data_IF_987421523306
#
_entry.id   IF_987421523306
#
_cell.length_a   1.000
_cell.length_b   1.000
_cell.length_c   1.000
_cell.angle_alpha   90.00
_cell.angle_beta   90.00
_cell.angle_gamma   90.00
#
_symmetry.space_group_name_H-M   'P 1'
#
loop_
_entity.id
_entity.type
_entity.pdbx_description
1 polymer ?
#
# COMPACT_ATOMS: atom_id res chain seq x y z
N UNK A 1 -3.67 -15.89 -4.88
CA UNK A 1 -2.54 -16.69 -4.74
C UNK A 1 -1.93 -16.57 -6.41
N UNK A 2 -0.86 -16.65 -5.94
CA UNK A 2 -0.15 -16.72 -7.83
C UNK A 2 -0.08 -18.38 -8.52
N UNK A 3 -0.48 -17.68 -9.94
CA UNK A 3 -0.91 -19.11 -10.65
C UNK A 3 0.26 -18.74 -11.97
N UNK A 4 0.59 -19.87 -12.41
CA UNK A 4 1.11 -19.91 -13.63
C UNK A 4 0.97 -19.15 -15.14
N UNK A 5 1.40 -18.43 -15.59
CA UNK A 5 1.32 -17.48 -17.02
C UNK A 5 0.52 -18.26 -18.06
N UNK A 6 0.72 -19.81 -18.19
CA UNK A 6 -0.11 -20.84 -18.92
C UNK A 6 -1.93 -20.56 -18.62
N UNK A 7 -1.85 -20.94 -17.06
CA UNK A 7 -3.23 -20.68 -16.47
C UNK A 7 -4.04 -19.77 -16.99
N UNK A 8 -3.41 -18.24 -17.35
CA UNK A 8 -4.14 -17.20 -18.00
C UNK A 8 -4.09 -17.48 -19.68
N UNK A 9 -2.71 -17.74 -20.19
CA UNK A 9 -2.70 -17.80 -21.85
C UNK A 9 -3.80 -18.60 -22.75
N UNK A 10 -3.84 -20.03 -21.43
CA UNK A 10 -4.70 -21.35 -21.89
C UNK A 10 -6.20 -20.74 -22.39
N UNK A 11 -6.47 -19.51 -21.80
CA UNK A 11 -8.25 -19.01 -21.95
C UNK A 11 -7.92 -17.91 -23.02
N UNK A 12 -8.95 -17.92 -23.81
CA UNK A 12 -9.29 -16.96 -24.92
C UNK A 12 -10.12 -15.88 -24.07
N UNK A 13 -9.35 -14.91 -23.53
CA UNK A 13 -9.78 -13.66 -23.31
C UNK A 13 -9.17 -12.79 -24.08
N UNK A 14 -10.22 -11.91 -24.29
CA UNK A 14 -10.59 -11.05 -25.24
C UNK A 14 -9.13 -10.03 -25.60
N UNK A 15 -8.60 -9.32 -24.55
CA UNK A 15 -7.31 -8.83 -23.85
C UNK A 15 -6.20 -9.24 -24.92
N UNK A 16 -5.85 -10.37 -25.04
CA UNK A 16 -5.27 -11.19 -26.17
C UNK A 16 -5.03 -10.86 -27.96
N UNK A 17 -6.59 -10.42 -28.55
CA UNK A 17 -6.43 -9.33 -29.42
C UNK A 17 -5.71 -8.19 -29.44
N UNK A 18 -5.73 -7.60 -28.33
CA UNK A 18 -5.13 -6.20 -28.72
C UNK A 18 -3.84 -5.84 -28.03
N UNK A 19 -3.57 -7.32 -27.12
CA UNK A 19 -2.20 -6.97 -26.50
C UNK A 19 -1.10 -8.02 -26.47
N UNK A 20 -1.15 -8.57 -27.85
CA UNK A 20 -0.45 -9.46 -28.38
C UNK A 20 1.08 -9.32 -28.23
N UNK A 21 1.79 -7.89 -28.15
CA UNK A 21 3.02 -7.21 -28.21
C UNK A 21 3.48 -7.42 -26.56
N UNK A 22 2.40 -7.21 -25.51
CA UNK A 22 2.77 -7.42 -24.43
C UNK A 22 2.86 -8.59 -23.64
N UNK A 23 4.31 -8.83 -22.79
CA UNK A 23 4.24 -9.88 -21.92
C UNK A 23 3.55 -9.98 -20.87
N UNK A 24 2.85 -10.89 -20.49
CA UNK A 24 2.62 -11.23 -19.13
C UNK A 24 3.55 -11.63 -17.57
N UNK A 25 3.97 -10.77 -17.21
CA UNK A 25 4.61 -10.99 -15.89
C UNK A 25 4.31 -11.38 -14.87
N UNK A 26 3.00 -11.42 -14.50
CA UNK A 26 2.33 -11.79 -13.29
C UNK A 26 1.05 -12.55 -13.63
N UNK A 27 0.77 -13.61 -12.96
CA UNK A 27 -1.00 -13.88 -12.66
C UNK A 27 -1.33 -14.12 -11.55
N UNK A 28 -2.66 -13.74 -11.36
CA UNK A 28 -2.78 -13.95 -9.36
C UNK A 28 -4.94 -14.32 -9.24
N UNK A 29 -4.35 -15.52 -8.49
CA UNK A 29 -6.24 -15.80 -7.91
C UNK A 29 -6.65 -15.29 -6.89
N UNK A 30 -7.68 -14.49 -6.90
CA UNK A 30 -8.32 -13.63 -5.42
C UNK A 30 -9.42 -14.58 -5.07
N UNK A 31 -9.78 -15.45 -3.51
CA UNK A 31 -10.47 -16.22 -3.52
C UNK A 31 -12.08 -15.64 -3.50
N UNK A 32 -12.80 -15.62 -3.90
CA UNK A 32 -14.23 -15.04 -4.02
C UNK A 32 -15.57 -16.30 -3.35
N UNK A 33 -15.33 -16.17 -2.09
CA UNK A 33 -16.01 -17.40 -1.32
C UNK A 33 -17.77 -17.02 -1.75
N UNK A 34 -18.61 -17.81 -2.11
CA UNK A 34 -20.04 -18.27 -2.56
C UNK A 34 -19.95 -16.82 -3.84
N UNK A 35 -18.87 -16.95 -4.88
CA UNK A 35 -19.15 -16.86 -6.11
C UNK A 35 -20.16 -17.23 -7.19
N UNK A 36 -20.76 -16.36 -7.93
CA UNK A 36 -21.59 -16.87 -8.83
C UNK A 36 -20.53 -16.91 -10.19
N UNK A 37 -21.38 -16.96 -11.29
CA UNK A 37 -20.73 -16.36 -12.57
C UNK A 37 -21.21 -14.92 -13.20
N UNK A 38 -22.14 -14.32 -12.68
CA UNK A 38 -22.98 -13.19 -12.86
C UNK A 38 -22.17 -11.86 -11.70
N UNK A 39 -21.23 -12.18 -10.96
CA UNK A 39 -21.07 -11.48 -9.63
C UNK A 39 -19.97 -10.43 -10.29
N UNK A 40 -19.51 -10.90 -11.55
CA UNK A 40 -17.95 -9.67 -11.60
C UNK A 40 -18.71 -8.11 -11.54
N UNK A 41 -19.77 -7.88 -12.01
CA UNK A 41 -20.11 -6.41 -12.11
C UNK A 41 -19.76 -5.91 -10.42
N UNK A 42 -20.76 -6.72 -9.41
CA UNK A 42 -20.51 -6.63 -8.26
C UNK A 42 -19.16 -5.96 -7.72
N UNK A 43 -17.93 -7.29 -8.00
CA UNK A 43 -16.68 -7.09 -7.65
C UNK A 43 -16.38 -6.36 -8.11
N UNK A 44 -16.18 -5.72 -9.51
CA UNK A 44 -15.84 -4.45 -10.17
C UNK A 44 -16.69 -2.93 -9.02
N UNK A 45 -17.53 -3.13 -9.01
CA UNK A 45 -18.36 -2.41 -8.21
C UNK A 45 -17.22 -1.92 -6.50
N UNK A 46 -17.21 -2.95 -5.90
CA UNK A 46 -16.80 -3.33 -4.66
C UNK A 46 -15.33 -2.51 -4.48
N UNK A 47 -14.57 -2.99 -5.51
CA UNK A 47 -13.39 -2.42 -6.19
C UNK A 47 -13.73 -1.47 -6.00
N UNK A 48 -14.25 -0.54 -6.81
CA UNK A 48 -14.29 1.09 -7.08
C UNK A 48 -14.98 1.76 -6.21
N UNK A 49 -15.69 1.28 -5.45
CA UNK A 49 -16.01 1.88 -3.97
C UNK A 49 -15.62 2.71 -3.09
N UNK A 50 -15.62 3.67 -3.44
CA UNK A 50 -14.36 4.68 -2.35
C UNK A 50 -14.33 3.94 -1.04
N UNK A 51 -13.30 3.22 -0.50
CA UNK A 51 -12.80 2.52 0.21
C UNK A 51 -12.03 3.39 1.59
N UNK A 52 -12.61 3.31 2.65
CA UNK A 52 -11.77 4.15 3.69
C UNK A 52 -10.67 4.18 3.47
N UNK A 53 -10.08 5.23 2.81
CA UNK A 53 -8.19 5.64 3.18
C UNK A 53 -7.70 4.61 3.93
N UNK A 54 -7.92 4.41 5.82
CA UNK A 54 -7.98 3.58 6.14
C UNK A 54 -7.56 2.33 6.49
N UNK A 55 -8.59 1.76 4.98
CA UNK A 55 -8.22 0.48 5.33
C UNK A 55 -7.89 -0.27 4.12
N UNK A 56 -7.17 0.65 2.88
CA UNK A 56 -5.93 0.36 2.35
C UNK A 56 -5.04 0.00 2.97
N UNK A 57 -4.66 -1.11 2.77
CA UNK A 57 -3.48 -1.73 3.08
C UNK A 57 -2.10 -0.85 3.23
N UNK A 58 -1.32 -0.63 4.13
CA UNK A 58 -0.33 0.41 4.41
C UNK A 58 0.66 0.17 3.53
N UNK A 59 1.31 -1.41 3.38
CA UNK A 59 2.18 -1.81 2.04
C UNK A 59 1.66 -0.92 0.57
N UNK A 60 0.68 -1.00 0.28
CA UNK A 60 0.53 -0.65 -0.85
C UNK A 60 -0.01 1.24 -1.38
N UNK A 61 -0.64 1.68 0.02
CA UNK A 61 -0.20 3.29 0.00
C UNK A 61 0.68 3.49 -0.14
N UNK A 62 1.95 3.32 0.40
CA UNK A 62 3.69 2.90 0.50
C UNK A 62 3.72 3.27 -0.82
N UNK A 63 3.58 2.65 -1.42
CA UNK A 63 4.03 1.75 -2.50
C UNK A 63 3.63 2.64 -4.12
N UNK A 64 2.56 2.92 -4.17
CA UNK A 64 1.84 3.76 -4.65
C UNK A 64 2.76 5.70 -4.12
N UNK A 65 2.66 5.96 -3.28
CA UNK A 65 3.40 6.89 -2.75
C UNK A 65 4.97 6.91 -3.16
N UNK A 66 5.67 6.19 -3.02
CA UNK A 66 6.87 5.78 -3.54
C UNK A 66 7.26 6.10 -5.35
N UNK A 67 6.77 4.96 -5.65
CA UNK A 67 5.92 5.34 -7.21
C UNK A 67 5.70 6.76 -7.86
N UNK A 68 4.91 7.32 -6.92
CA UNK A 68 4.80 8.51 -7.49
C UNK A 68 5.69 9.80 -7.19
N UNK A 69 6.57 9.59 -5.98
CA UNK A 69 7.72 10.40 -5.79
C UNK A 69 9.29 10.43 -6.69
N UNK A 70 9.37 8.88 -7.17
CA UNK A 70 9.90 8.58 -7.92
C UNK A 70 9.78 9.00 -9.24
N UNK A 71 8.82 8.78 -9.81
CA UNK A 71 7.95 8.67 -11.12
C UNK A 71 7.70 10.75 -11.07
N UNK A 72 7.71 11.82 -10.20
CA UNK A 72 8.00 12.90 -10.16
C UNK A 72 9.26 13.61 -10.28
N UNK A 73 10.41 12.81 -9.41
CA UNK A 73 11.62 12.81 -9.26
C UNK A 73 12.44 12.67 -10.89
N UNK A 74 12.04 11.78 -11.61
CA UNK A 74 12.54 11.06 -12.85
C UNK A 74 11.81 11.55 -13.95
N UNK A 75 10.52 12.30 -13.61
CA UNK A 75 9.71 12.47 -14.99
C UNK A 75 8.69 11.24 -15.46
N UNK A 76 9.20 10.61 -15.05
CA UNK A 76 7.91 8.91 -15.32
C UNK A 76 6.63 9.46 -15.53
N UNK A 77 6.34 10.43 -14.87
CA UNK A 77 4.62 10.43 -14.83
C UNK A 77 4.42 11.72 -15.42
N UNK A 78 5.17 12.26 -16.34
CA UNK A 78 5.08 13.72 -17.44
C UNK A 78 3.94 13.35 -18.31
N UNK A 79 2.75 14.64 -18.43
CA UNK A 79 1.76 14.23 -19.57
C UNK A 79 2.35 13.65 -20.91
N UNK A 80 3.63 13.96 -21.48
CA UNK A 80 4.28 13.56 -22.78
C UNK A 80 4.73 12.28 -22.71
N UNK A 81 4.55 11.89 -21.17
CA UNK A 81 5.65 10.23 -21.45
C UNK A 81 4.27 9.40 -21.17
N UNK A 82 3.20 9.45 -21.14
CA UNK A 82 1.79 9.16 -20.96
C UNK A 82 1.20 8.37 -22.30
N UNK A 83 -0.18 7.90 -22.34
CA UNK A 83 -0.93 7.54 -23.44
C UNK A 83 -1.30 8.87 -24.24
N UNK A 84 -1.24 8.09 -25.31
CA UNK A 84 -1.78 9.52 -26.44
C UNK A 84 -0.83 10.44 -26.86
N UNK A 85 0.50 10.21 -25.84
CA UNK A 85 1.68 11.04 -26.08
C UNK A 85 3.02 10.50 -27.09
N UNK A 86 3.05 9.44 -25.35
CA UNK A 86 4.06 8.38 -26.00
C UNK A 86 3.71 7.17 -26.85
N UNK A 87 3.09 6.73 -26.19
CA UNK A 87 1.82 5.46 -27.02
C UNK A 87 0.78 5.68 -27.04
N UNK A 88 0.19 5.28 -28.50
CA UNK A 88 -1.38 4.52 -28.31
C UNK A 88 -2.10 3.89 -27.51
N UNK A 89 -3.36 4.45 -27.33
CA UNK A 89 -4.12 3.69 -25.89
C UNK A 89 -4.07 2.63 -26.59
N UNK A 90 -4.86 1.29 -26.29
CA UNK A 90 -5.07 0.16 -26.43
C UNK A 90 -6.40 -0.09 -26.73
N UNK A 91 -7.31 1.23 -26.44
CA UNK A 91 -8.48 1.74 -26.94
C UNK A 91 -8.22 1.81 -28.47
N UNK A 92 -7.64 2.36 -29.09
CA UNK A 92 -7.35 2.46 -30.40
C UNK A 92 -7.21 0.96 -31.39
N UNK A 93 -6.68 0.03 -30.75
CA UNK A 93 -7.13 -1.24 -31.13
C UNK A 93 -8.18 -1.91 -30.74
N UNK A 94 -9.26 -1.45 -29.93
CA UNK A 94 -10.04 -2.14 -29.87
C UNK A 94 -11.33 -2.98 -31.06
N UNK A 95 -11.59 -4.00 -31.55
CA UNK A 95 -12.72 -4.51 -32.40
C UNK A 95 -13.62 -3.74 -32.30
N UNK A 96 -14.92 -3.85 -32.99
CA UNK A 96 -15.80 -2.67 -32.98
C UNK A 96 -16.91 -3.03 -32.02
N UNK A 97 -17.11 -4.49 -31.44
CA UNK A 97 -18.26 -4.84 -30.46
C UNK A 97 -17.59 -4.79 -28.96
N UNK A 98 -16.43 -4.38 -28.82
CA UNK A 98 -15.85 -4.30 -27.54
C UNK A 98 -15.59 -2.59 -27.54
N UNK A 99 -15.29 -1.79 -28.60
CA UNK A 99 -15.23 -0.37 -29.26
C UNK A 99 -17.11 0.11 -28.33
N UNK A 100 -17.87 -0.71 -28.71
CA UNK A 100 -19.66 -0.37 -28.48
C UNK A 100 -19.21 -0.35 -26.97
N UNK A 101 -19.03 -1.51 -26.32
CA UNK A 101 -18.96 -1.82 -24.74
C UNK A 101 -18.42 -0.76 -24.07
N UNK A 102 -17.07 -0.20 -24.63
CA UNK A 102 -15.99 0.87 -23.53
C UNK A 102 -16.71 2.19 -23.79
N UNK A 103 -17.97 2.09 -24.71
CA UNK A 103 -18.26 3.75 -24.39
C UNK A 103 -19.14 4.08 -22.82
N UNK A 104 -19.63 3.20 -22.54
CA UNK A 104 -20.34 2.47 -21.21
C UNK A 104 -19.13 2.28 -19.75
N UNK A 105 -17.98 2.32 -20.11
CA UNK A 105 -17.28 1.60 -19.18
C UNK A 105 -16.29 3.33 -17.96
N UNK A 106 -17.08 3.03 -17.28
CA UNK A 106 -16.83 3.93 -16.03
C UNK A 106 -15.51 3.39 -14.78
N UNK A 107 -15.24 2.52 -15.78
CA UNK A 107 -13.66 1.48 -14.54
C UNK A 107 -12.59 2.40 -14.69
N UNK A 108 -12.90 3.58 -13.69
CA UNK A 108 -11.44 4.49 -13.42
C UNK A 108 -10.58 4.20 -12.36
N UNK A 109 -9.64 3.18 -12.18
CA UNK A 109 -8.88 2.91 -11.03
C UNK A 109 -7.59 4.13 -11.20
N UNK A 110 -7.85 5.18 -10.66
CA UNK A 110 -6.51 6.11 -10.65
C UNK A 110 -5.15 5.42 -9.91
N UNK A 111 -3.97 5.67 -10.73
CA UNK A 111 -3.44 5.89 -11.74
C UNK A 111 -4.09 5.54 -13.46
N UNK A 112 -4.58 4.60 -13.59
CA UNK A 112 -5.23 3.57 -14.48
C UNK A 112 -6.22 4.14 -15.55
N UNK A 113 -6.00 4.43 -16.82
CA UNK A 113 -7.27 4.44 -17.71
C UNK A 113 -7.92 3.39 -18.30
N UNK A 114 -9.50 2.98 -18.04
CA UNK A 114 -10.35 2.01 -18.69
C UNK A 114 -9.97 1.54 -20.02
N UNK A 115 -9.56 0.47 -20.63
CA UNK A 115 -9.52 0.20 -21.92
C UNK A 115 -11.19 -0.54 -22.63
N UNK A 116 -11.40 -1.67 -21.74
CA UNK A 116 -12.65 -1.95 -22.20
C UNK A 116 -13.66 -2.59 -20.87
N UNK A 117 -14.56 -2.75 -20.81
CA UNK A 117 -15.12 -3.95 -19.57
C UNK A 117 -16.29 -4.13 -20.08
N UNK A 118 -15.94 -5.73 -20.22
CA UNK A 118 -16.91 -7.11 -20.90
C UNK A 118 -17.83 -7.76 -19.39
N UNK A 119 -18.59 -8.41 -19.79
CA UNK A 119 -19.23 -9.02 -19.00
C UNK A 119 -18.54 -10.15 -17.43
N UNK A 120 -17.40 -10.38 -18.19
CA UNK A 120 -16.40 -11.25 -17.56
C UNK A 120 -14.82 -11.18 -17.14
N UNK A 121 -14.48 -9.79 -17.78
CA UNK A 121 -13.27 -9.13 -18.41
C UNK A 121 -13.06 -7.72 -18.10
N UNK A 122 -12.50 -7.45 -17.91
CA UNK A 122 -11.95 -6.08 -17.44
C UNK A 122 -10.45 -4.99 -17.99
N UNK A 123 -10.23 -4.77 -18.89
CA UNK A 123 -8.83 -4.10 -19.18
C UNK A 123 -8.52 -2.83 -18.44
N UNK A 124 -6.94 -2.67 -18.10
CA UNK A 124 -6.97 -1.25 -18.03
C UNK A 124 -5.45 -0.75 -17.86
N UNK A 125 -5.39 0.34 -18.52
CA UNK A 125 -4.17 0.84 -19.21
C UNK A 125 -3.30 2.11 -18.09
N UNK A 126 -2.10 1.64 -17.96
CA UNK A 126 -1.37 2.69 -17.66
C UNK A 126 0.26 3.16 -18.45
N UNK A 127 0.39 3.87 -18.97
CA UNK A 127 1.64 4.58 -19.61
C UNK A 127 2.56 5.26 -19.19
N UNK A 128 4.16 4.90 -18.72
CA UNK A 128 5.08 5.86 -18.37
C UNK A 128 6.29 5.63 -19.05
N UNK A 129 6.96 6.89 -18.99
CA UNK A 129 8.16 6.86 -19.27
C UNK A 129 9.20 5.44 -19.73
N UNK A 130 9.28 4.57 -18.84
CA UNK A 130 9.71 3.50 -18.90
C UNK A 130 8.87 1.90 -19.10
N UNK A 131 7.35 1.91 -18.87
CA UNK A 131 6.76 0.73 -19.02
C UNK A 131 5.38 1.18 -19.65
N UNK A 132 4.91 0.70 -20.74
CA UNK A 132 3.18 0.15 -20.91
C UNK A 132 2.39 -0.84 -20.25
N UNK A 133 1.67 -0.74 -19.38
CA UNK A 133 1.28 -1.50 -18.62
C UNK A 133 -0.27 -1.61 -18.88
N UNK A 134 -0.70 -3.24 -18.62
CA UNK A 134 -1.99 -3.61 -18.38
C UNK A 134 -2.31 -4.45 -17.34
N UNK A 135 -3.30 -3.71 -16.50
CA UNK A 135 -3.79 -4.52 -15.46
C UNK A 135 -5.38 -5.48 -15.87
N UNK A 136 -5.17 -6.61 -16.33
CA UNK A 136 -6.38 -7.10 -17.03
C UNK A 136 -7.31 -8.02 -15.34
N UNK A 137 -8.49 -7.91 -15.39
CA UNK A 137 -9.34 -8.71 -14.27
C UNK A 137 -10.09 -9.24 -14.88
N UNK A 138 -10.50 -10.68 -14.65
CA UNK A 138 -11.25 -11.76 -15.63
C UNK A 138 -11.51 -12.08 -14.62
N UNK A 139 -13.04 -13.02 -14.61
CA UNK A 139 -14.20 -13.93 -13.89
C UNK A 139 -14.27 -15.55 -14.30
N UNK A 140 -13.81 -15.85 -13.25
CA UNK A 140 -13.09 -17.26 -14.16
C UNK A 140 -13.83 -18.23 -12.71
N UNK A 141 -14.33 -19.70 -13.45
CA UNK A 141 -14.46 -20.88 -12.48
C UNK A 141 -13.21 -21.44 -11.59
N UNK A 142 -13.51 -21.20 -10.15
CA UNK A 142 -12.58 -21.83 -9.10
C UNK A 142 -12.06 -23.11 -9.33
N UNK A 143 -10.95 -23.30 -8.83
CA UNK A 143 -10.51 -25.53 -8.94
C UNK A 143 -11.51 -26.10 -7.61
N UNK A 144 -11.68 -24.93 -6.92
CA UNK A 144 -12.81 -25.48 -5.76
C UNK A 144 -14.15 -25.49 -5.36
N UNK A 145 -14.49 -24.80 -7.05
CA UNK A 145 -15.87 -24.49 -7.15
C UNK A 145 -16.12 -23.58 -6.67
N UNK A 146 -17.21 -22.53 -7.51
CA UNK A 146 -17.47 -21.07 -7.60
C UNK A 146 -16.82 -20.05 -8.55
N UNK A 147 -16.58 -19.26 -8.43
CA UNK A 147 -15.31 -18.36 -9.16
C UNK A 147 -14.59 -17.48 -8.68
N UNK A 148 -13.97 -17.18 -9.10
CA UNK A 148 -12.73 -16.57 -8.57
C UNK A 148 -12.10 -15.51 -9.45
N UNK A 149 -11.90 -14.02 -8.94
CA UNK A 149 -11.23 -12.86 -9.93
C UNK A 149 -9.77 -13.50 -10.07
N UNK A 150 -9.25 -13.26 -11.08
CA UNK A 150 -8.48 -13.22 -11.89
C UNK A 150 -7.48 -12.00 -11.82
N UNK A 151 -6.30 -11.37 -11.87
CA UNK A 151 -5.63 -10.48 -11.95
C UNK A 151 -4.39 -10.96 -13.23
N UNK A 152 -4.22 -10.33 -14.47
CA UNK A 152 -2.97 -10.40 -14.86
C UNK A 152 -2.39 -9.01 -15.03
N UNK A 153 -0.84 -9.32 -14.98
CA UNK A 153 -0.37 -8.16 -15.17
C UNK A 153 0.33 -8.43 -16.37
N UNK A 154 0.15 -7.67 -17.97
CA UNK A 154 0.82 -7.24 -18.69
C UNK A 154 1.61 -6.05 -18.98
N UNK A 155 2.80 -6.18 -20.00
CA UNK A 155 3.70 -5.31 -19.82
C UNK A 155 4.39 -5.16 -21.18
N UNK A 156 4.67 -4.19 -21.53
CA UNK A 156 5.44 -4.19 -22.76
C UNK A 156 6.65 -2.38 -22.46
N UNK A 157 7.77 -3.15 -21.96
CA UNK A 157 9.10 -2.10 -21.54
C UNK A 157 9.77 -1.54 -22.70
N UNK A 158 9.72 -0.38 -22.06
CA UNK A 158 10.28 1.14 -23.12
C UNK A 158 12.01 0.68 -22.89
N UNK A 159 12.13 -0.20 -23.74
CA UNK A 159 13.90 -0.58 -24.09
C UNK A 159 14.76 -1.01 -22.96
N UNK A 160 15.69 -0.77 -22.50
CA UNK A 160 16.70 -1.43 -21.79
C UNK A 160 16.33 -0.71 -20.73
N UNK A 161 16.23 0.47 -20.27
CA UNK A 161 15.85 0.71 -18.85
C UNK A 161 14.40 0.19 -18.37
N UNK A 162 13.56 0.46 -19.30
CA UNK A 162 12.21 -0.07 -18.41
C UNK A 162 12.21 -1.63 -18.42
N UNK A 163 13.36 -2.39 -19.01
CA UNK A 163 13.81 -3.66 -18.57
C UNK A 163 14.44 -3.90 -17.41
N UNK A 164 15.29 -2.85 -16.87
CA UNK A 164 15.91 -3.23 -15.61
C UNK A 164 15.04 -2.25 -14.52
N UNK A 165 14.10 -1.69 -15.13
CA UNK A 165 12.81 -1.63 -14.18
C UNK A 165 12.19 -2.49 -13.55
N UNK A 166 11.36 -3.00 -14.15
CA UNK A 166 10.69 -4.75 -14.38
C UNK A 166 11.67 -5.21 -13.66
N UNK A 167 12.59 -5.27 -13.73
CA UNK A 167 13.53 -6.66 -13.13
C UNK A 167 13.61 -6.07 -11.46
N UNK A 168 13.75 -5.20 -11.40
CA UNK A 168 14.31 -4.18 -10.02
C UNK A 168 13.04 -4.42 -9.10
N UNK A 169 11.45 -4.06 -10.03
CA UNK A 169 10.17 -4.12 -8.81
C UNK A 169 9.88 -5.19 -9.12
N UNK A 170 10.38 -6.24 -9.27
CA UNK A 170 9.43 -7.87 -9.53
C UNK A 170 9.45 -8.60 -8.22
N UNK A 171 10.55 -8.45 -7.38
CA UNK A 171 10.62 -8.93 -5.94
C UNK A 171 9.47 -7.93 -5.25
N UNK A 172 9.33 -7.35 -5.11
CA UNK A 172 8.80 -6.12 -4.33
C UNK A 172 7.42 -6.45 -4.50
N UNK A 173 6.72 -6.09 -6.24
CA UNK A 173 5.50 -6.48 -6.71
C UNK A 173 4.99 -7.78 -5.72
N UNK A 174 6.43 -9.04 -6.07
CA UNK A 174 5.38 -10.48 -5.73
C UNK A 174 5.26 -10.65 -4.02
N UNK A 175 6.11 -9.46 -3.70
CA UNK A 175 6.36 -9.84 -2.05
C UNK A 175 5.63 -8.75 -1.28
N UNK A 176 5.03 -7.93 -1.85
CA UNK A 176 4.74 -7.07 -1.00
C UNK A 176 3.11 -6.24 -1.69
N UNK A 177 3.15 -6.12 -2.68
CA UNK A 177 2.16 -5.72 -3.66
C UNK A 177 0.96 -6.39 -3.63
N UNK A 178 1.18 -7.52 -4.70
CA UNK A 178 0.29 -8.49 -4.41
C UNK A 178 -0.03 -9.22 -3.16
N UNK A 179 0.48 -9.81 -2.58
CA UNK A 179 -0.28 -10.00 -0.75
C UNK A 179 -1.12 -9.27 -0.21
N UNK A 180 -0.96 -7.51 -0.11
CA UNK A 180 -1.71 -6.57 0.52
C UNK A 180 -2.76 -6.73 -0.27
N UNK A 181 -2.56 -6.39 -1.89
CA UNK A 181 -3.71 -6.37 -2.61
C UNK A 181 -4.41 -7.75 -2.82
N UNK A 182 -4.59 -8.72 -2.63
CA UNK A 182 -4.79 -9.72 -2.15
C UNK A 182 -6.23 -9.60 -1.07
N UNK A 183 -5.24 -9.47 0.38
CA UNK A 183 -6.16 -9.09 1.37
C UNK A 183 -7.23 -7.88 1.60
N UNK A 184 -6.61 -7.02 0.63
CA UNK A 184 -7.85 -6.26 0.45
C UNK A 184 -9.16 -6.38 -0.74
N UNK A 185 -8.76 -7.22 -1.74
CA UNK A 185 -9.75 -7.43 -2.74
C UNK A 185 -10.58 -8.80 -1.60
N UNK A 186 -10.22 -9.62 -1.39
CA UNK A 186 -10.77 -10.76 -0.44
C UNK A 186 -11.95 -10.12 0.69
N UNK A 187 -11.03 -8.64 1.80
CA UNK A 187 -11.97 -8.18 2.30
C UNK A 187 -13.16 -7.74 1.85
N UNK A 188 -12.88 -6.80 0.64
CA UNK A 188 -14.02 -6.15 0.04
C UNK A 188 -15.24 -7.09 -0.23
N UNK A 189 -15.19 -7.96 -0.80
CA UNK A 189 -16.01 -8.73 -1.12
C UNK A 189 -16.23 -9.50 0.03
N UNK A 190 -15.52 -9.86 1.13
CA UNK A 190 -16.65 -10.59 2.12
C UNK A 190 -17.34 -9.63 2.89
N UNK A 191 -17.59 -7.94 2.54
CA UNK A 191 -17.66 -7.22 3.20
C UNK A 191 -18.87 -6.43 2.25
N UNK A 192 -19.06 -7.33 1.03
CA UNK A 192 -20.19 -6.53 0.26
C UNK A 192 -21.40 -6.83 0.76
N UNK A 193 -21.87 -5.55 0.20
CA UNK A 193 -23.62 -6.26 0.89
C UNK A 193 -24.02 -6.05 2.72
N UNK A 194 -22.93 -5.52 3.21
CA UNK A 194 -23.10 -4.99 4.67
C UNK A 194 -23.37 -3.81 4.69
N UNK A 195 -23.99 -3.42 5.09
CA UNK A 195 -24.34 -1.63 5.30
C UNK A 195 -22.91 -0.87 6.09
N UNK A 196 -22.25 -0.29 5.45
CA UNK A 196 -20.97 -0.03 5.83
C UNK A 196 -21.62 0.84 7.34
N UNK A 197 -21.26 0.81 8.54
CA UNK A 197 -21.16 1.77 9.96
C UNK A 197 -21.81 3.27 9.20
N UNK A 198 -23.60 3.55 9.78
CA UNK A 198 -23.61 4.83 9.40
C UNK A 198 -23.24 5.74 10.33
N UNK A 199 -22.12 6.38 10.37
CA UNK A 199 -21.55 7.36 10.92
C UNK A 199 -20.68 6.77 11.98
N UNK A 200 -19.69 6.51 11.85
CA UNK A 200 -18.73 6.10 12.37
C UNK A 200 -17.61 7.58 11.84
N UNK A 201 -18.05 8.56 12.19
CA UNK A 201 -16.64 9.71 11.75
C UNK A 201 -15.55 9.06 11.74
N UNK A 202 -14.76 9.10 11.10
CA UNK A 202 -13.36 8.65 10.89
C UNK A 202 -12.67 9.33 11.70
N UNK A 203 -12.35 8.63 13.04
CA UNK A 203 -11.43 9.42 13.83
C UNK A 203 -10.10 10.28 13.24
N UNK A 204 -10.32 11.72 13.84
CA UNK A 204 -9.68 12.55 13.03
C UNK A 204 -8.20 12.27 13.61
N UNK A 205 -7.26 12.25 12.96
CA UNK A 205 -5.54 12.57 13.16
C UNK A 205 -5.01 14.18 13.59
N UNK A 206 -4.77 14.30 14.28
CA UNK A 206 -4.29 15.66 14.33
C UNK A 206 -2.54 15.46 13.96
N UNK A 207 -2.68 16.00 13.00
CA UNK A 207 -1.09 15.88 13.01
C UNK A 207 0.02 17.30 13.05
N UNK A 208 1.29 17.05 13.42
CA UNK A 208 2.52 18.37 13.87
C UNK A 208 3.28 17.48 12.94
N UNK A 209 4.31 18.70 12.28
CA UNK A 209 5.45 18.39 11.47
C UNK A 209 6.13 19.55 11.97
N UNK A 210 7.48 19.28 12.00
CA UNK A 210 8.70 20.23 12.36
C UNK A 210 8.62 20.55 13.62
N UNK A 211 9.30 20.58 14.60
CA UNK A 211 9.93 20.95 15.42
C UNK A 211 9.61 21.68 16.41
N UNK A 212 8.87 22.75 15.28
CA UNK A 212 8.23 24.11 15.75
C UNK A 212 7.00 23.50 16.66
N UNK A 213 6.62 22.96 15.65
CA UNK A 213 5.19 22.41 16.00
C UNK A 213 4.72 21.21 16.88
N UNK A 214 5.73 21.01 17.38
CA UNK A 214 5.78 19.88 18.38
C UNK A 214 6.10 20.27 20.04
N UNK A 215 4.82 20.30 21.06
CA UNK A 215 6.18 20.24 22.20
C UNK A 215 6.67 20.20 22.97
N UNK A 216 7.73 20.76 23.55
CA UNK A 216 9.53 20.98 24.44
C UNK A 216 8.96 19.25 24.80
N UNK A 217 7.73 19.04 25.47
CA UNK A 217 7.40 17.98 26.73
C UNK A 217 7.43 16.86 26.03
N UNK A 218 7.49 16.37 24.49
CA UNK A 218 7.15 15.76 23.37
C UNK A 218 8.89 15.43 22.92
N UNK A 219 9.45 16.62 22.50
CA UNK A 219 11.01 16.43 22.08
C UNK A 219 11.67 16.17 23.15
N UNK A 220 11.76 16.27 24.25
CA UNK A 220 12.30 16.12 25.45
C UNK A 220 12.42 14.47 25.53
N UNK A 221 11.54 13.35 25.43
CA UNK A 221 11.81 12.68 25.36
C UNK A 221 12.49 11.38 24.05
N UNK A 222 13.11 12.30 23.26
CA UNK A 222 13.89 11.83 22.32
C UNK A 222 15.39 11.72 23.12
N UNK A 223 15.86 10.62 22.83
CA UNK A 223 17.87 10.58 22.95
C UNK A 223 18.59 11.19 21.44
N UNK A 224 18.36 11.90 20.83
CA UNK A 224 18.50 12.34 19.70
C UNK A 224 19.42 13.93 20.12
N UNK A 225 20.58 13.85 20.03
CA UNK A 225 21.40 15.19 20.29
C UNK A 225 21.53 16.18 19.40
N UNK A 226 20.38 15.87 18.26
CA UNK A 226 19.99 17.07 17.54
C UNK A 226 18.59 15.71 16.47
N UNK A 227 17.78 17.07 16.13
CA UNK A 227 16.24 16.49 15.61
C UNK A 227 16.59 16.98 14.13
N UNK A 228 16.76 16.16 13.10
CA UNK A 228 16.75 16.91 11.63
C UNK A 228 15.24 16.74 11.04
N UNK A 229 14.53 16.41 12.06
CA UNK A 229 13.33 15.79 11.58
C UNK A 229 12.32 15.60 12.52
N UNK A 230 11.08 15.90 12.59
CA UNK A 230 10.30 15.60 13.71
C UNK A 230 8.56 15.59 12.84
N UNK A 231 7.88 14.47 13.22
CA UNK A 231 6.77 14.67 12.90
C UNK A 231 5.73 13.65 14.63
N UNK A 232 4.89 13.93 14.69
CA UNK A 232 4.04 13.88 15.47
C UNK A 232 2.15 13.73 15.11
N UNK A 233 1.48 12.27 15.07
CA UNK A 233 0.16 11.82 14.70
C UNK A 233 -0.70 11.80 15.89
N UNK A 234 -1.74 12.50 16.36
CA UNK A 234 -2.24 12.40 17.79
C UNK A 234 -3.43 11.48 17.25
N UNK A 235 -4.79 10.85 17.86
CA UNK A 235 -5.47 10.06 17.54
C UNK A 235 -6.12 9.92 18.86
N UNK A 236 -7.63 11.17 18.95
CA UNK A 236 -8.54 10.38 20.11
C UNK A 236 -9.20 9.17 20.15
N UNK A 237 -9.51 8.33 21.65
CA UNK A 237 -9.66 6.77 21.66
C UNK A 237 -10.14 6.71 22.64
N UNK A 238 -11.24 5.77 22.86
CA UNK A 238 -11.71 5.23 24.00
C UNK A 238 -10.84 3.94 24.63
N UNK A 239 -9.96 3.43 23.61
CA UNK A 239 -9.18 2.41 24.17
C UNK A 239 -7.75 2.35 25.26
N UNK A 240 -8.45 1.98 26.42
CA UNK A 240 -7.14 1.71 27.27
C UNK A 240 -6.04 0.96 27.11
N UNK A 241 -5.00 1.51 26.57
CA UNK A 241 -4.05 0.72 26.31
C UNK A 241 -2.69 0.75 27.02
N UNK A 242 -1.55 0.11 27.38
CA UNK A 242 -0.29 0.97 27.40
C UNK A 242 0.42 1.30 26.32
N UNK A 243 0.80 2.55 26.31
CA UNK A 243 2.30 2.37 25.10
C UNK A 243 2.67 1.35 24.45
N UNK A 244 3.14 0.03 24.94
CA UNK A 244 3.53 -0.84 24.30
C UNK A 244 2.22 -1.46 24.05
N UNK A 245 1.42 -1.97 23.99
CA UNK A 245 0.69 -2.44 23.47
C UNK A 245 -0.16 -2.07 22.57
N UNK A 246 0.00 -0.62 22.23
CA UNK A 246 -0.08 0.71 21.22
C UNK A 246 0.94 0.40 20.20
N UNK A 247 2.31 0.60 20.65
CA UNK A 247 3.23 0.10 19.46
C UNK A 247 2.95 -1.06 19.00
N UNK A 248 3.16 -2.28 19.89
CA UNK A 248 2.59 -3.92 19.09
C UNK A 248 1.47 -3.78 18.22
N UNK A 249 0.29 -3.10 18.73
CA UNK A 249 -0.47 -2.92 17.54
C UNK A 249 -0.22 -2.30 16.35
N UNK A 250 0.17 -1.16 16.63
CA UNK A 250 0.88 -0.49 15.08
C UNK A 250 2.38 -1.61 14.53
N UNK A 251 3.18 -1.87 14.84
CA UNK A 251 4.21 -2.61 14.53
C UNK A 251 4.05 -4.22 14.32
N UNK A 252 3.24 -4.72 15.03
CA UNK A 252 3.69 -6.06 15.22
C UNK A 252 5.02 -6.34 16.29
N UNK A 253 5.08 -7.36 16.61
CA UNK A 253 6.05 -7.91 17.42
C UNK A 253 7.40 -7.93 16.55
N UNK A 254 7.21 -8.82 15.19
CA UNK A 254 8.29 -8.62 14.37
C UNK A 254 8.05 -8.29 12.70
N UNK A 255 8.93 -7.44 12.36
CA UNK A 255 8.36 -6.60 11.41
C UNK A 255 7.75 -7.17 9.65
N UNK A 256 7.01 -6.96 9.06
CA UNK A 256 6.82 -7.54 8.23
C UNK A 256 7.67 -7.56 7.22
N UNK A 257 7.39 -8.40 6.03
CA UNK A 257 8.25 -8.19 5.22
C UNK A 257 8.46 -6.61 4.29
N UNK A 258 7.36 -5.86 4.33
CA UNK A 258 7.28 -4.84 3.68
C UNK A 258 7.74 -3.77 5.05
N UNK A 259 8.02 -3.67 6.43
CA UNK A 259 8.48 -2.99 7.26
C UNK A 259 10.24 -3.49 7.15
N UNK A 260 10.61 -4.71 6.85
CA UNK A 260 11.89 -5.20 6.73
C UNK A 260 12.30 -4.94 5.49
N UNK A 261 11.58 -4.54 4.16
CA UNK A 261 12.30 -4.13 3.56
C UNK A 261 12.45 -2.29 3.51
N UNK A 262 11.32 -2.37 4.04
CA UNK A 262 11.95 -0.50 4.13
C UNK A 262 12.66 0.20 4.97
N UNK A 263 12.85 -0.63 6.40
CA UNK A 263 13.59 -0.12 7.22
C UNK A 263 15.15 -1.14 7.08
N UNK A 264 15.28 -1.88 6.75
CA UNK A 264 16.87 -2.36 6.39
C UNK A 264 17.24 -2.38 4.61
N UNK A 265 16.23 -2.53 3.68
CA UNK A 265 16.71 -2.58 2.42
C UNK A 265 16.30 -0.91 1.81
N UNK A 266 15.88 0.01 2.51
CA UNK A 266 16.18 1.20 2.09
C UNK A 266 16.44 2.07 2.98
N UNK A 267 16.40 2.06 4.26
CA UNK A 267 17.37 3.06 5.29
C UNK A 267 18.00 2.56 6.07
N UNK A 268 18.28 0.96 5.81
CA UNK A 268 19.71 0.50 6.42
C UNK A 268 19.65 0.53 7.74
N UNK A 269 18.45 0.20 8.27
CA UNK A 269 18.09 0.46 9.80
C UNK A 269 18.61 -1.53 9.97
N UNK A 270 19.14 -1.42 11.37
CA UNK A 270 19.71 -1.99 12.24
C UNK A 270 18.73 -3.07 13.11
N UNK A 271 18.02 -3.79 12.30
CA UNK A 271 16.34 -4.74 13.29
C UNK A 271 17.53 -5.64 13.76
N UNK A 272 16.51 -5.84 15.54
CA UNK A 272 17.18 -7.51 15.96
C UNK A 272 16.25 -7.86 15.45
N UNK A 273 16.73 -9.19 15.34
CA UNK A 273 15.74 -10.47 14.93
C UNK A 273 14.70 -11.15 15.57
N UNK A 274 13.81 -11.61 14.98
CA UNK A 274 13.02 -12.53 15.88
C UNK A 274 12.19 -11.72 16.87
N UNK A 275 11.18 -12.54 17.72
CA UNK A 275 10.06 -11.88 18.77
C UNK A 275 11.71 -11.43 20.07
N UNK A 276 11.09 -10.25 20.89
CA UNK A 276 11.58 -10.28 21.79
C UNK A 276 10.66 -9.03 22.83
N UNK A 277 11.09 -9.45 24.14
CA UNK A 277 10.10 -8.57 25.00
C UNK A 277 10.93 -7.04 25.08
N UNK A 278 12.14 -6.87 24.65
CA UNK A 278 13.06 -5.92 24.81
C UNK A 278 12.79 -4.93 23.54
N UNK A 279 11.98 -5.44 22.49
CA UNK A 279 11.76 -4.70 20.95
C UNK A 279 10.28 -4.76 20.55
N UNK A 280 9.96 -3.89 19.76
CA UNK A 280 8.65 -4.12 19.09
C UNK A 280 9.41 -4.19 17.37
N UNK A 281 8.79 -4.44 16.46
CA UNK A 281 9.11 -4.96 15.37
C UNK A 281 10.76 -4.87 15.19
N UNK A 282 11.62 -5.64 15.80
CA UNK A 282 12.76 -5.24 15.90
C UNK A 282 13.45 -3.69 16.38
N UNK A 283 12.73 -2.52 16.38
CA UNK A 283 12.96 -2.01 17.29
C UNK A 283 13.24 -1.95 18.36
N UNK A 284 14.49 -1.52 19.22
CA UNK A 284 14.82 -2.08 20.80
C UNK A 284 13.75 -0.75 21.53
N UNK A 285 13.30 -1.46 22.21
CA UNK A 285 12.51 -0.11 23.55
C UNK A 285 13.59 0.06 24.19
N UNK A 286 14.40 1.75 24.28
CA UNK A 286 15.26 2.26 24.81
C UNK A 286 14.65 2.81 26.38
N UNK A 287 13.50 2.98 26.35
CA UNK A 287 12.94 3.79 27.41
C UNK A 287 11.14 3.66 27.39
N UNK A 288 11.25 3.22 28.88
CA UNK A 288 9.36 3.11 29.29
C UNK A 288 9.49 4.53 30.10
N UNK A 289 8.40 5.36 30.05
CA UNK A 289 7.99 6.49 31.15
C UNK A 289 6.77 6.30 31.44
N UNK A 290 6.09 6.68 32.09
CA UNK A 290 4.66 6.78 32.64
C UNK A 290 3.63 7.55 31.25
N UNK A 291 2.95 6.58 30.95
CA UNK A 291 2.35 7.24 29.38
C UNK A 291 3.13 6.88 28.24
N UNK A 292 4.41 6.42 28.32
CA UNK A 292 5.04 6.55 26.52
C UNK A 292 6.47 5.41 26.82
N UNK A 293 6.26 5.46 25.56
CA UNK A 293 7.79 4.49 25.48
C UNK A 293 8.96 4.91 24.27
N UNK A 294 9.88 4.68 24.22
CA UNK A 294 10.65 5.37 23.25
C UNK A 294 11.20 3.88 22.47
N UNK A 295 11.00 3.94 21.04
CA UNK A 295 11.99 2.51 20.48
C UNK A 295 13.10 3.58 19.46
N UNK A 296 14.09 3.17 19.89
CA UNK A 296 15.33 3.36 18.87
C UNK A 296 16.10 1.73 17.52
N UNK A 297 16.15 2.89 16.71
CA UNK A 297 16.97 2.00 15.72
C UNK A 297 18.06 2.91 14.99
N UNK A 298 19.27 2.46 14.52
CA UNK A 298 19.76 3.43 13.33
C UNK A 298 20.66 2.57 12.34
N UNK A 299 21.04 3.04 11.12
CA UNK A 299 21.90 2.88 10.16
C UNK A 299 22.92 3.59 10.60
N UNK A 300 23.96 3.45 9.21
CA UNK A 300 25.40 4.05 9.13
C UNK A 300 25.24 5.39 8.63
N UNK A 301 23.85 6.33 8.33
CA UNK A 301 23.67 6.97 8.03
C UNK A 301 22.37 8.10 8.52
N UNK A 302 21.60 7.41 9.51
CA UNK A 302 20.06 8.00 10.24
C UNK A 302 20.71 7.27 11.24
N UNK A 303 20.13 7.92 12.50
CA UNK A 303 19.57 7.34 13.76
C UNK A 303 17.97 7.98 13.97
N UNK A 304 17.09 7.01 14.01
CA UNK A 304 15.78 7.04 14.24
C UNK A 304 14.96 6.86 15.72
N UNK A 305 14.37 7.57 16.26
CA UNK A 305 13.34 7.57 17.68
C UNK A 305 11.93 7.16 16.94
N UNK A 306 11.26 6.55 17.31
CA UNK A 306 9.81 6.12 17.52
C UNK A 306 9.22 6.65 19.04
N UNK A 307 8.54 7.48 19.25
CA UNK A 307 7.82 8.15 20.44
C UNK A 307 6.07 7.61 20.89
N UNK A 308 6.42 6.07 21.17
CA UNK A 308 4.82 6.54 21.23
C UNK A 308 3.93 6.67 22.93
N UNK A 309 3.03 7.39 22.81
CA UNK A 309 2.24 8.13 24.09
C UNK A 309 1.19 7.58 24.04
N UNK A 310 0.00 7.09 24.99
CA UNK A 310 -0.85 7.15 25.47
C UNK A 310 -1.10 7.75 26.58
N UNK A 311 -1.86 8.68 26.14
CA UNK A 311 -2.52 8.99 27.77
C UNK A 311 -3.99 10.32 27.45
N UNK A 312 -4.70 10.05 28.28
CA UNK A 312 -5.77 11.20 28.55
C UNK A 312 -7.00 11.17 27.77
N UNK A 313 -6.86 9.44 27.08
CA UNK A 313 -7.73 9.59 25.86
C UNK A 313 -7.56 9.88 24.66
N UNK A 314 -5.83 9.62 24.58
CA UNK A 314 -5.48 9.93 23.47
C UNK A 314 -4.25 8.50 23.07
N UNK A 315 -4.06 8.29 21.68
CA UNK A 315 -3.13 8.19 21.39
C UNK A 315 -1.49 8.78 20.46
N UNK A 316 -0.68 9.18 20.52
CA UNK A 316 -0.02 9.58 19.53
C UNK A 316 1.75 8.76 19.06
N UNK A 317 1.93 8.88 18.25
CA UNK A 317 3.17 8.16 17.63
C UNK A 317 3.86 9.35 17.11
N UNK A 318 4.99 9.69 17.78
CA UNK A 318 6.13 11.00 17.07
C UNK A 318 7.55 9.78 16.01
N UNK A 319 7.80 10.74 15.41
CA UNK A 319 8.98 10.25 14.73
C UNK A 319 10.55 10.89 14.66
N UNK A 320 11.03 11.06 15.42
CA UNK A 320 12.34 11.73 15.74
C UNK A 320 13.64 11.29 14.67
N UNK A 321 14.25 11.66 14.11
CA UNK A 321 15.30 11.49 12.92
C UNK A 321 16.67 12.33 12.95
N UNK A 322 17.91 11.99 12.99
CA UNK A 322 18.76 12.79 13.19
C UNK A 322 19.63 12.51 11.95
N UNK A 323 19.76 13.13 11.16
CA UNK A 323 21.03 12.34 10.15
C UNK A 323 22.67 12.37 10.28
N UNK A 324 22.59 11.48 10.25
CA UNK A 324 24.19 11.28 10.54
C UNK A 324 25.40 11.58 9.65
N UNK A 325 24.51 11.51 8.39
CA UNK A 325 25.71 11.10 6.90
C UNK A 325 24.28 12.32 6.13
N UNK A 326 25.09 12.79 5.30
CA UNK A 326 24.32 13.65 4.16
C UNK A 326 22.90 12.65 3.41
N UNK A 327 23.46 11.41 3.24
CA UNK A 327 22.70 10.63 2.30
C UNK A 327 21.40 10.25 3.34
N UNK A 328 21.44 10.67 4.54
CA UNK A 328 20.21 10.15 5.71
C UNK A 328 18.84 11.50 5.08
N UNK A 329 19.58 12.33 5.16
CA UNK A 329 18.52 13.41 4.04
C UNK A 329 18.00 13.29 3.05
N UNK A 330 18.87 13.20 2.02
CA UNK A 330 18.61 12.53 0.47
C UNK A 330 17.73 11.41 0.71
N UNK A 331 17.68 10.47 1.38
CA UNK A 331 17.06 9.25 1.36
C UNK A 331 15.65 9.44 2.41
N UNK A 332 15.75 10.31 3.63
CA UNK A 332 14.86 10.42 4.10
C UNK A 332 13.79 11.46 3.76
N UNK A 333 14.30 12.57 3.46
CA UNK A 333 13.03 13.99 2.88
C UNK A 333 11.98 13.39 1.86
N UNK A 334 12.35 12.76 1.06
CA UNK A 334 11.10 12.00 0.05
C UNK A 334 10.29 11.07 0.57
N UNK A 335 11.24 10.12 1.28
CA UNK A 335 10.75 8.88 2.28
C UNK A 335 9.71 9.94 3.50
N UNK A 336 9.69 10.64 4.00
CA UNK A 336 8.80 11.50 5.41
C UNK A 336 7.63 11.87 4.60
N UNK A 337 7.29 12.35 3.37
CA UNK A 337 6.13 12.17 2.84
C UNK A 337 4.97 11.20 2.83
N UNK A 338 5.80 10.27 2.70
CA UNK A 338 5.21 9.38 2.12
C UNK A 338 5.07 8.77 4.00
N UNK A 339 6.09 8.55 4.18
CA UNK A 339 5.92 8.10 6.34
C UNK A 339 4.29 8.92 6.68
N UNK A 340 4.40 10.60 6.68
CA UNK A 340 3.15 11.06 6.87
C UNK A 340 1.97 10.97 6.16
N UNK A 341 1.57 10.15 5.19
CA UNK A 341 0.51 10.07 4.44
C UNK A 341 0.01 8.41 5.14
N UNK A 342 0.74 7.80 6.04
CA UNK A 342 0.55 6.46 6.15
C UNK A 342 0.59 5.92 7.69
N UNK A 343 1.12 7.53 8.60
CA UNK A 343 1.29 7.41 10.01
C UNK A 343 -0.11 7.30 10.40
N UNK A 344 -0.98 8.41 9.75
CA UNK A 344 -2.60 8.25 10.39
C UNK A 344 -3.24 7.33 10.40
N UNK A 345 -3.14 6.12 8.84
CA UNK A 345 -3.30 4.67 8.67
C UNK A 345 -2.97 4.16 10.16
N UNK A 346 -1.80 4.16 10.14
CA UNK A 346 -1.63 2.97 11.33
C UNK A 346 -1.99 3.06 12.38
N UNK A 347 -2.14 4.39 13.07
CA UNK A 347 -2.99 4.51 14.28
C UNK A 347 -4.84 4.67 14.13
N UNK A 348 -5.36 4.32 12.85
CA UNK A 348 -6.35 4.06 13.35
C UNK A 348 -6.71 2.24 13.08
N UNK A 349 -5.88 1.93 12.67
CA UNK A 349 -5.77 0.14 12.50
C UNK A 349 -5.23 -0.11 13.69
N UNK A 350 -4.36 0.18 14.34
CA UNK A 350 -3.96 0.07 16.03
C UNK A 350 -5.39 -0.32 16.67
N UNK A 351 -6.25 1.56 16.74
CA UNK A 351 -7.34 1.52 17.42
C UNK A 351 -8.56 0.41 17.30
N UNK A 352 -8.58 0.26 16.09
CA UNK A 352 -9.61 -0.75 15.28
C UNK A 352 -9.43 -2.27 16.11
N UNK A 353 -7.70 -2.50 16.32
CA UNK A 353 -7.45 -4.08 16.53
C UNK A 353 -7.58 -3.94 18.40
N UNK A 354 -7.29 -2.83 19.22
CA UNK A 354 -7.53 -2.55 20.28
C UNK A 354 -9.02 -2.62 20.44
N UNK A 355 -9.94 -2.01 19.57
CA UNK A 355 -11.58 -2.63 19.63
C UNK A 355 -11.42 -3.93 19.30
N UNK A 356 -11.47 -4.29 18.57
CA UNK A 356 -12.03 -5.69 18.60
C UNK A 356 -10.72 -7.24 19.53
N UNK A 357 -10.02 -6.20 20.46
CA UNK A 357 -9.81 -7.75 21.44
C UNK A 357 -10.53 -7.19 22.65
N UNK A 358 -11.54 -6.37 23.13
CA UNK A 358 -11.71 -6.07 24.32
C UNK A 358 -13.04 -6.64 23.74
N UNK A 359 -13.63 -6.88 22.34
CA UNK A 359 -14.89 -7.37 22.49
C UNK A 359 -15.05 -9.23 22.08
N UNK A 360 -13.68 -9.58 22.38
CA UNK A 360 -13.58 -11.36 22.40
C UNK A 360 -13.16 -11.36 23.83
N UNK A 361 -14.48 -12.25 24.47
CA UNK A 361 -14.58 -12.68 25.74
C UNK A 361 -13.38 -13.77 25.98
#
# INVERSE_FOLDING_TARGET
MRLPRTAYTSRPWRIHEIAGDFRVEDVWAFSMPGAGPDDFPAMLAAIQAPGDPAREALPLRFLFAVRWKLGALFGWDEPKAGIGARVQSLRDRLPSDLREAAQGSHAGFAPFTAVYEWDDECALELASKTVHSVMHLSWAPAPSGGYELRMAVLANPNGLPGRLYMAAIRPFRRLIVFPAFTRQLESAWRERGRPGPRGSSAATVDDAVGTDNIPESVLAHSSLSRIDYADRFTLATDANATPEQWARAMFGDVPSVAERFIWRGLLGIRLSRGRSPGTVAGWRIAERGEGWIRLEAASWFLTGNLLVEATDGRVSLGTFVRYDRRLGRSVWHPLSAVHRRLAPGLLRDAAAKMKDQKLRP
#
